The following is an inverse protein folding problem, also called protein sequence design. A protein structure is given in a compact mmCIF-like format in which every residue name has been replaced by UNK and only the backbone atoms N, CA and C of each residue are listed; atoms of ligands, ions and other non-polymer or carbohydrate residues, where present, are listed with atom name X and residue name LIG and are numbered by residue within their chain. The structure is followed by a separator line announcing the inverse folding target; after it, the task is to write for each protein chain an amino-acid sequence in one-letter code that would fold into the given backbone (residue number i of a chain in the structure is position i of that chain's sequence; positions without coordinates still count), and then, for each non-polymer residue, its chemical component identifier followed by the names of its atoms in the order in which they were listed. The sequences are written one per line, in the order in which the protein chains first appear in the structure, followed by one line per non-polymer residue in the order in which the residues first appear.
data_IF_097288488958
#
_entry.id   IF_097288488958
#
_cell.length_a   1.000
_cell.length_b   1.000
_cell.length_c   1.000
_cell.angle_alpha   90.00
_cell.angle_beta   90.00
_cell.angle_gamma   90.00
#
_symmetry.space_group_name_H-M   'P 1'
#
loop_
_entity.id
_entity.type
_entity.pdbx_description
1 polymer ?
#
# COMPACT_ATOMS: atom_id res chain seq x y z
N UNK A 1 1.50 -20.31 13.03
CA UNK A 1 1.78 -18.83 13.30
C UNK A 1 1.33 -17.81 11.87
N UNK A 2 2.07 -18.05 10.65
CA UNK A 2 1.35 -17.42 9.41
C UNK A 2 -0.13 -17.38 9.17
N UNK A 3 -1.41 -17.96 10.07
CA UNK A 3 -2.63 -18.07 9.91
C UNK A 3 -2.59 -17.18 10.93
N UNK A 4 -2.55 -17.30 12.06
CA UNK A 4 -3.15 -16.26 13.44
C UNK A 4 -2.48 -14.60 12.78
N UNK A 5 -1.85 -14.53 11.89
CA UNK A 5 -1.02 -13.23 11.85
C UNK A 5 -1.86 -12.64 10.44
N UNK A 6 -2.21 -13.37 9.65
CA UNK A 6 -3.27 -13.01 8.73
C UNK A 6 -4.81 -12.59 9.22
N UNK A 7 -5.05 -13.35 10.37
CA UNK A 7 -6.27 -13.34 10.60
C UNK A 7 -6.52 -11.84 11.55
N UNK A 8 -5.74 -12.07 11.77
CA UNK A 8 -5.56 -10.22 12.59
C UNK A 8 -5.43 -9.06 11.67
N UNK A 9 -4.86 -9.37 10.52
CA UNK A 9 -4.65 -8.25 9.65
C UNK A 9 -5.88 -8.37 8.36
N UNK A 10 -6.60 -9.36 8.63
CA UNK A 10 -7.98 -9.31 7.83
C UNK A 10 -9.02 -8.68 8.65
N UNK A 11 -8.74 -8.69 10.41
CA UNK A 11 -10.00 -8.03 11.47
C UNK A 11 -9.79 -6.49 11.38
N UNK A 12 -8.38 -6.67 11.68
CA UNK A 12 -7.99 -5.02 11.80
C UNK A 12 -8.52 -4.14 10.53
N UNK A 13 -7.83 -5.04 9.47
CA UNK A 13 -8.63 -3.93 7.67
C UNK A 13 -10.11 -4.04 8.18
N UNK A 14 -10.79 -5.15 7.99
CA UNK A 14 -12.41 -5.09 8.65
C UNK A 14 -12.72 -3.49 9.49
N UNK A 15 -12.04 -3.62 10.82
CA UNK A 15 -12.73 -2.25 11.43
C UNK A 15 -12.16 -1.62 11.64
N UNK A 16 -11.25 -1.20 10.83
CA UNK A 16 -10.86 0.28 10.07
C UNK A 16 -11.92 0.55 9.02
N UNK A 17 -11.92 -0.47 8.16
CA UNK A 17 -12.85 0.17 6.90
C UNK A 17 -14.49 0.46 7.50
N UNK A 18 -14.51 -0.12 8.60
CA UNK A 18 -15.74 -0.03 9.07
C UNK A 18 -16.33 1.45 10.18
N UNK A 19 -14.85 1.66 10.66
CA UNK A 19 -15.00 2.96 11.44
C UNK A 19 -14.89 4.04 10.49
N UNK A 20 -14.05 3.73 9.55
CA UNK A 20 -13.91 4.75 8.13
C UNK A 20 -15.49 5.22 7.68
N UNK A 21 -16.11 4.33 7.13
CA UNK A 21 -17.12 4.58 6.50
C UNK A 21 -18.15 4.95 7.25
N UNK A 22 -18.44 4.30 8.56
CA UNK A 22 -19.17 5.09 9.99
C UNK A 22 -18.97 6.23 10.41
N UNK A 23 -17.63 7.27 9.34
CA UNK A 23 -17.29 8.60 9.57
C UNK A 23 -17.09 8.50 11.38
N UNK A 24 -16.62 7.59 12.35
CA UNK A 24 -16.35 7.56 13.34
C UNK A 24 -15.25 7.43 13.99
N UNK A 25 -13.87 7.07 12.91
CA UNK A 25 -12.94 6.84 13.08
C UNK A 25 -12.01 8.32 12.89
N UNK A 26 -11.93 8.99 14.09
CA UNK A 26 -10.51 10.02 14.37
C UNK A 26 -9.51 9.68 14.07
N UNK A 27 -9.23 10.42 12.23
CA UNK A 27 -7.62 10.52 12.35
C UNK A 27 -6.55 11.89 13.04
N UNK A 28 -6.03 10.97 14.54
CA UNK A 28 -5.41 12.15 15.14
C UNK A 28 -3.86 12.14 14.30
N UNK A 29 -3.52 13.83 14.30
CA UNK A 29 -2.80 13.79 13.78
C UNK A 29 -1.74 14.53 14.52
N UNK A 30 -0.78 13.48 13.94
CA UNK A 30 0.91 14.11 14.71
C UNK A 30 1.71 14.10 13.71
N UNK A 31 3.13 14.96 13.88
CA UNK A 31 3.95 15.15 13.55
C UNK A 31 5.03 13.93 13.89
N UNK A 32 5.33 13.55 12.30
CA UNK A 32 6.26 12.03 12.54
C UNK A 32 7.08 11.84 11.25
N UNK A 33 8.71 11.19 11.33
CA UNK A 33 8.90 10.77 10.50
C UNK A 33 8.62 9.65 9.78
N UNK A 34 8.26 10.37 8.13
CA UNK A 34 8.10 9.37 7.53
C UNK A 34 8.67 8.31 6.76
N UNK A 35 9.67 8.87 6.34
CA UNK A 35 11.42 8.31 6.09
C UNK A 35 11.52 6.81 6.78
N UNK A 36 11.54 7.45 8.32
CA UNK A 36 11.70 6.26 9.77
C UNK A 36 10.21 5.13 9.14
N UNK A 37 9.09 5.36 8.91
CA UNK A 37 8.11 4.58 8.94
C UNK A 37 7.99 4.14 7.74
N UNK A 38 8.28 4.40 6.49
CA UNK A 38 8.66 3.77 5.50
C UNK A 38 9.46 2.49 5.04
N UNK A 39 10.50 2.73 5.76
CA UNK A 39 12.09 1.83 6.00
C UNK A 39 11.81 1.04 7.14
N UNK A 40 11.37 0.85 7.86
CA UNK A 40 10.87 0.04 8.71
C UNK A 40 9.81 -1.39 8.00
N UNK A 41 8.38 -0.47 7.85
CA UNK A 41 7.89 -1.42 6.84
C UNK A 41 8.54 -2.06 5.67
N UNK A 42 8.97 -1.71 4.75
CA UNK A 42 10.04 -2.52 4.20
C UNK A 42 10.74 -3.26 4.67
N UNK A 43 11.43 -2.71 5.64
CA UNK A 43 12.31 -3.65 6.39
C UNK A 43 11.63 -5.02 6.86
N UNK A 44 10.38 -4.76 7.74
CA UNK A 44 9.71 -5.76 7.84
C UNK A 44 9.30 -6.90 7.21
N UNK A 45 8.33 -6.50 5.99
CA UNK A 45 8.02 -7.20 4.78
C UNK A 45 9.07 -7.97 4.20
N UNK A 46 10.57 -6.82 4.10
CA UNK A 46 11.42 -8.43 3.47
C UNK A 46 11.63 -9.65 4.06
N UNK A 47 11.56 -9.50 5.67
CA UNK A 47 11.77 -10.74 6.51
C UNK A 47 10.74 -11.78 6.06
N UNK A 48 9.72 -11.83 5.49
CA UNK A 48 8.71 -12.58 5.45
C UNK A 48 8.69 -13.75 4.58
N UNK A 49 8.99 -13.53 3.31
CA UNK A 49 9.49 -13.62 2.02
C UNK A 49 9.82 -14.84 1.57
N UNK A 50 9.99 -15.62 2.66
CA UNK A 50 10.71 -17.06 2.34
C UNK A 50 10.13 -18.56 1.41
N UNK A 51 11.38 -18.58 0.27
CA UNK A 51 11.64 -19.71 -0.26
C UNK A 51 11.72 -19.30 -1.84
N UNK A 52 11.53 -17.74 -2.01
CA UNK A 52 12.00 -17.24 -2.95
C UNK A 52 12.30 -15.75 -3.04
N UNK A 53 13.41 -15.00 -2.41
CA UNK A 53 13.40 -14.25 -1.53
C UNK A 53 12.59 -12.97 -2.68
N UNK A 54 11.41 -12.47 -2.55
CA UNK A 54 11.32 -11.11 -3.14
C UNK A 54 11.96 -10.49 -2.81
N UNK A 55 12.62 -9.43 -3.76
CA UNK A 55 13.53 -8.52 -3.45
C UNK A 55 12.93 -7.22 -3.63
N UNK A 56 12.69 -5.96 -2.13
CA UNK A 56 12.08 -5.02 -1.92
C UNK A 56 13.06 -4.06 -1.78
N UNK A 57 13.22 -3.16 -2.69
CA UNK A 57 14.36 -2.11 -2.87
C UNK A 57 13.89 -0.78 -2.40
N UNK A 58 14.43 -0.46 -1.30
CA UNK A 58 13.86 0.93 -0.82
C UNK A 58 15.18 1.85 -1.32
N UNK A 59 14.84 3.36 -1.71
CA UNK A 59 15.05 4.31 -2.21
C UNK A 59 14.14 5.61 -0.99
N UNK A 60 14.72 5.56 0.02
CA UNK A 60 13.98 6.62 1.14
C UNK A 60 15.04 7.93 1.26
N UNK A 61 14.72 9.07 1.18
CA UNK A 61 14.92 9.93 0.83
C UNK A 61 14.78 10.36 3.17
N UNK A 62 15.93 11.01 3.59
CA UNK A 62 16.02 10.99 5.34
C UNK A 62 15.29 12.26 5.90
N UNK A 63 14.35 11.56 6.77
CA UNK A 63 13.95 13.38 7.21
C UNK A 63 12.58 13.64 6.95
N UNK A 64 12.23 13.34 5.88
CA UNK A 64 10.48 14.11 5.25
C UNK A 64 9.21 13.30 6.70
N UNK A 65 9.35 14.43 6.76
CA UNK A 65 8.19 14.86 7.96
C UNK A 65 6.94 14.78 7.47
N UNK A 66 6.13 14.56 7.87
CA UNK A 66 4.46 14.30 7.46
C UNK A 66 3.62 14.67 8.94
N UNK A 67 2.46 15.27 8.48
CA UNK A 67 1.83 15.66 9.58
C UNK A 67 0.13 14.80 9.62
N UNK A 68 0.18 13.76 10.05
CA UNK A 68 -0.95 12.88 10.13
C UNK A 68 -1.64 11.84 11.10
N UNK A 69 -2.31 10.97 10.94
CA UNK A 69 -2.30 9.30 11.77
C UNK A 69 -1.12 8.79 11.17
N UNK A 70 -0.61 8.41 11.90
CA UNK A 70 0.24 7.16 12.01
C UNK A 70 0.64 6.13 11.66
N UNK A 71 -0.56 6.01 12.59
CA UNK A 71 -1.10 3.95 12.41
C UNK A 71 -1.88 3.99 10.94
N UNK A 72 -2.49 5.01 10.70
CA UNK A 72 -3.51 4.96 9.18
C UNK A 72 -2.59 4.66 7.94
N UNK A 73 -1.42 5.72 8.27
CA UNK A 73 -0.73 5.79 7.14
C UNK A 73 0.40 4.52 6.91
N UNK A 74 0.40 4.18 8.08
CA UNK A 74 1.74 2.81 8.09
C UNK A 74 0.48 1.19 7.59
N UNK A 75 -0.51 1.61 7.74
CA UNK A 75 -1.53 0.78 7.06
C UNK A 75 -1.44 0.93 5.34
N UNK A 76 -1.36 2.54 5.06
CA UNK A 76 -1.38 2.83 3.58
C UNK A 76 -0.09 1.83 3.16
N UNK A 77 1.24 2.19 3.88
CA UNK A 77 2.40 1.64 3.46
C UNK A 77 2.57 0.08 3.07
N UNK A 78 1.78 -0.45 4.33
CA UNK A 78 1.99 -1.39 4.32
C UNK A 78 1.04 -2.59 3.58
N UNK A 79 -0.01 -2.13 3.03
CA UNK A 79 -1.10 -2.48 2.10
C UNK A 79 -0.46 -2.29 0.66
N UNK A 80 -0.01 -1.47 0.08
CA UNK A 80 0.82 -0.88 -1.28
C UNK A 80 2.10 -2.15 -1.30
N UNK A 81 2.83 -1.77 -0.49
CA UNK A 81 4.13 -3.18 -0.44
C UNK A 81 3.63 -4.50 -0.44
N UNK A 82 2.13 -5.07 0.87
CA UNK A 82 1.97 -6.56 0.47
C UNK A 82 1.17 -6.62 -0.92
N UNK A 83 0.37 -5.71 -1.72
CA UNK A 83 -0.39 -5.78 -2.76
C UNK A 83 0.82 -6.24 -3.75
N UNK A 84 1.82 -5.01 -3.82
CA UNK A 84 2.71 -5.08 -5.15
C UNK A 84 3.97 -6.47 -5.12
N UNK A 85 3.99 -7.04 -3.49
CA UNK A 85 4.88 -8.43 -3.18
C UNK A 85 3.70 -9.80 -3.63
N UNK A 86 2.10 -9.69 -3.77
CA UNK A 86 1.22 -10.47 -3.69
C UNK A 86 1.17 -10.50 -5.34
N UNK A 87 1.46 -9.36 -6.17
CA UNK A 87 0.66 -9.83 -7.61
C UNK A 87 1.40 -9.74 -8.53
N UNK A 88 3.12 -9.40 -7.92
CA UNK A 88 4.24 -10.00 -8.73
C UNK A 88 4.67 -11.42 -8.47
N UNK A 89 5.15 -11.80 -9.59
CA UNK A 89 5.88 -13.25 -9.53
C UNK A 89 6.83 -13.39 -8.56
N UNK A 90 6.87 -14.71 -8.40
CA UNK A 90 8.71 -15.30 -7.57
C UNK A 90 10.08 -14.68 -7.59
N UNK A 91 10.16 -14.17 -7.29
CA UNK A 91 11.78 -13.06 -7.03
C UNK A 91 11.76 -12.02 -7.83
N UNK A 92 10.51 -11.28 -8.51
CA UNK A 92 10.05 -9.90 -8.71
C UNK A 92 10.56 -9.19 -8.01
N UNK A 93 11.10 -7.80 -8.39
CA UNK A 93 11.29 -6.67 -7.28
C UNK A 93 10.51 -5.75 -7.74
N UNK A 94 10.24 -5.26 -6.26
CA UNK A 94 9.54 -4.27 -5.96
C UNK A 94 10.06 -3.23 -5.28
N UNK A 95 9.98 -2.30 -5.77
CA UNK A 95 10.87 -1.13 -5.85
C UNK A 95 9.93 0.28 -4.94
N UNK A 96 10.36 1.06 -3.81
CA UNK A 96 9.55 1.64 -3.06
C UNK A 96 10.69 2.78 -2.99
N UNK A 97 10.15 4.02 -3.65
CA UNK A 97 11.07 5.15 -3.28
C UNK A 97 9.99 6.78 -2.53
N UNK A 98 10.60 7.07 -1.75
CA UNK A 98 9.86 8.07 -0.99
C UNK A 98 11.07 9.29 -1.53
N UNK A 99 10.71 10.34 -1.81
CA UNK A 99 11.42 11.78 -1.88
C UNK A 99 10.62 12.72 -1.68
N UNK A 100 11.38 14.04 -1.60
CA UNK A 100 10.77 15.00 -1.54
C UNK A 100 10.77 15.82 -3.02
N UNK A 101 9.34 16.19 -3.63
CA UNK A 101 8.87 16.97 -4.51
C UNK A 101 8.91 18.42 -4.09
N UNK A 102 9.32 20.17 -4.59
CA UNK A 102 8.32 20.83 -4.31
C UNK A 102 7.79 21.12 -2.83
N UNK A 103 8.78 20.15 -1.67
CA UNK A 103 8.67 20.33 -0.42
C UNK A 103 7.28 19.12 -0.12
N UNK A 104 6.51 18.79 -0.61
CA UNK A 104 6.09 18.01 -0.48
C UNK A 104 6.66 16.11 -0.46
N UNK A 105 6.06 15.24 0.46
CA UNK A 105 6.33 13.90 0.51
C UNK A 105 5.62 13.27 -1.08
N UNK A 106 6.67 12.18 -1.61
CA UNK A 106 6.41 11.89 -3.02
C UNK A 106 6.81 10.03 -2.31
N UNK A 107 5.58 9.27 -2.12
CA UNK A 107 6.00 7.82 -2.47
C UNK A 107 5.18 7.29 -3.62
N UNK A 108 6.21 6.14 -3.80
CA UNK A 108 6.19 5.09 -4.79
C UNK A 108 6.67 4.26 -4.71
N UNK A 109 4.82 3.09 -4.84
CA UNK A 109 5.92 1.60 -4.90
C UNK A 109 5.29 0.77 -6.46
N UNK A 110 6.40 0.61 -6.99
CA UNK A 110 6.27 0.15 -8.44
C UNK A 110 6.38 -1.61 -8.46
N UNK A 111 5.86 -2.55 -8.96
CA UNK A 111 5.82 -3.70 -8.67
C UNK A 111 6.36 -4.22 -10.27
N UNK A 112 5.88 -5.51 -10.81
CA UNK A 112 6.73 -5.96 -11.88
C UNK A 112 5.65 -7.67 -12.23
N UNK A 113 4.18 -6.76 -11.80
CA UNK A 113 3.34 -8.27 -11.72
C UNK A 113 2.60 -7.96 -12.96
N UNK A 114 1.54 -8.55 -12.94
CA UNK A 114 0.40 -8.77 -14.45
C UNK A 114 0.12 -7.41 -14.90
N UNK A 115 0.37 -6.20 -13.86
CA UNK A 115 -0.14 -5.00 -14.37
C UNK A 115 -2.22 -4.65 -13.84
N UNK A 116 -2.42 -3.65 -14.43
CA UNK A 116 -3.76 -3.11 -13.98
C UNK A 116 -4.38 -2.75 -15.33
N UNK A 117 -5.43 -3.75 -15.70
CA UNK A 117 -6.42 -2.82 -17.67
C UNK A 117 -6.40 -1.37 -16.99
N UNK A 118 -6.41 -0.64 -18.01
CA UNK A 118 -6.88 0.97 -17.88
C UNK A 118 -8.42 0.94 -17.09
N UNK A 119 -9.56 0.07 -18.14
CA UNK A 119 -10.95 0.46 -17.35
C UNK A 119 -11.00 -0.17 -15.79
N UNK A 120 -10.19 -0.75 -15.46
CA UNK A 120 -9.82 -1.38 -13.67
C UNK A 120 -9.37 -0.38 -12.81
N UNK A 121 -8.06 0.28 -13.67
CA UNK A 121 -7.64 1.65 -12.91
C UNK A 121 -8.31 2.24 -11.73
N UNK A 122 -9.76 2.80 -12.29
CA UNK A 122 -10.62 3.82 -10.80
C UNK A 122 -11.14 2.28 -9.91
N UNK A 123 -11.54 1.02 -10.61
CA UNK A 123 -12.16 0.50 -9.78
C UNK A 123 -12.05 0.05 -8.72
N UNK A 124 -10.09 -0.59 -8.98
CA UNK A 124 -8.83 -1.16 -7.73
C UNK A 124 -9.27 -0.41 -6.28
N UNK A 125 -9.47 0.96 -6.22
CA UNK A 125 -9.92 1.49 -5.14
C UNK A 125 -11.29 1.27 -4.54
N UNK A 126 -12.18 0.69 -4.93
CA UNK A 126 -13.59 0.05 -4.81
C UNK A 126 -13.31 -0.65 -3.55
N UNK A 127 -14.48 -0.96 -2.74
CA UNK A 127 -14.92 -1.63 -1.66
C UNK A 127 -15.13 -3.29 -2.02
N UNK A 128 -14.13 -4.00 -2.03
CA UNK A 128 -14.69 -5.45 -2.05
C UNK A 128 -13.72 -5.54 -3.55
N UNK A 129 -13.04 -4.74 -4.52
CA UNK A 129 -13.08 -4.89 -5.71
C UNK A 129 -11.94 -5.62 -6.05
N UNK A 130 -12.02 -6.58 -7.00
CA UNK A 130 -10.69 -7.53 -7.52
C UNK A 130 -10.84 -7.83 -8.73
N UNK A 131 -9.52 -7.31 -9.10
CA UNK A 131 -9.14 -7.67 -11.04
C UNK A 131 -8.93 -8.59 -11.11
N UNK A 132 -9.54 -9.39 -12.54
CA UNK A 132 -9.79 -10.41 -13.08
C UNK A 132 -10.64 -12.07 -12.43
N UNK A 133 -10.05 -12.72 -13.36
CA UNK A 133 -11.06 -14.25 -13.60
C UNK A 133 -10.98 -15.04 -11.88
N UNK A 134 -12.01 -16.16 -11.89
CA UNK A 134 -12.21 -16.81 -10.71
C UNK A 134 -10.92 -17.48 -10.21
N UNK A 135 -9.40 -17.72 -10.96
CA UNK A 135 -8.63 -18.22 -10.35
C UNK A 135 -7.94 -16.84 -9.34
N UNK A 136 -8.02 -15.86 -9.89
CA UNK A 136 -7.33 -14.21 -9.28
C UNK A 136 -8.09 -14.05 -8.08
N UNK A 137 -9.54 -14.94 -7.64
CA UNK A 137 -10.34 -14.54 -6.94
C UNK A 137 -10.03 -16.14 -5.59
N UNK A 138 -9.54 -16.66 -6.43
CA UNK A 138 -9.00 -17.92 -5.25
C UNK A 138 -7.75 -16.88 -4.69
N UNK A 139 -7.42 -16.29 -5.28
CA UNK A 139 -6.19 -15.09 -3.96
C UNK A 139 -6.62 -15.06 -3.13
N UNK A 140 -5.78 -15.27 -1.88
CA UNK A 140 -6.06 -14.38 -0.77
C UNK A 140 -6.31 -13.28 -0.47
N UNK A 141 -7.26 -12.45 -0.23
CA UNK A 141 -7.50 -10.54 -0.11
C UNK A 141 -9.12 -10.84 0.15
N UNK A 142 -9.16 -9.97 0.91
CA UNK A 142 -10.33 -9.30 0.66
C UNK A 142 -11.10 -7.75 0.06
N UNK A 143 -10.23 -7.09 -0.40
CA UNK A 143 -10.47 -6.20 -1.22
C UNK A 143 -10.90 -5.24 -0.83
N UNK A 144 -10.44 -4.94 0.68
CA UNK A 144 -10.14 -3.79 1.58
C UNK A 144 -9.29 -2.65 1.50
N UNK A 145 -7.67 -3.75 1.16
CA UNK A 145 -6.41 -2.60 1.31
C UNK A 145 -6.69 -1.22 0.21
N UNK A 146 -7.16 -1.34 -1.02
CA UNK A 146 -6.70 -0.28 -1.53
C UNK A 146 -8.01 0.74 -1.48
N UNK A 147 -8.88 0.83 -0.71
CA UNK A 147 -9.97 0.79 -0.40
C UNK A 147 -9.92 2.02 0.66
N UNK A 148 -8.92 1.63 2.16
CA UNK A 148 -8.08 1.89 3.02
C UNK A 148 -7.66 2.65 2.66
N UNK A 149 -6.33 2.36 1.43
CA UNK A 149 -5.68 3.52 1.26
C UNK A 149 -6.24 5.09 0.55
N UNK A 150 -7.18 4.54 -0.28
CA UNK A 150 -8.36 5.89 -0.68
C UNK A 150 -8.64 6.87 0.34
N UNK A 151 -9.25 5.85 1.24
CA UNK A 151 -9.77 6.74 2.58
C UNK A 151 -8.74 7.66 3.70
N UNK A 152 -8.07 6.83 3.98
CA UNK A 152 -6.78 7.40 4.47
C UNK A 152 -6.43 8.80 3.57
N UNK A 153 -5.70 8.54 2.11
CA UNK A 153 -5.02 9.44 1.91
C UNK A 153 -5.80 10.73 1.90
N UNK A 154 -7.10 10.36 1.67
CA UNK A 154 -8.16 11.67 1.35
C UNK A 154 -8.52 12.57 2.66
N UNK A 155 -8.22 11.50 3.84
CA UNK A 155 -8.39 12.44 5.28
C UNK A 155 -6.95 12.75 5.48
N UNK A 156 -6.05 13.10 4.68
CA UNK A 156 -4.92 13.64 4.59
C UNK A 156 -4.05 14.11 3.69
N UNK A 157 -5.17 15.08 2.81
CA UNK A 157 -4.97 15.58 2.00
C UNK A 157 -4.24 15.38 1.15
N UNK A 158 -4.48 14.04 0.68
CA UNK A 158 -3.47 13.15 -0.65
C UNK A 158 -4.23 12.80 -1.22
N UNK A 159 -3.08 12.44 -2.73
CA UNK A 159 -4.20 11.38 -3.75
C UNK A 159 -3.08 10.62 -3.58
N UNK A 160 -3.55 9.55 -4.73
CA UNK A 160 -3.03 8.11 -4.93
C UNK A 160 -3.74 8.42 -6.42
N UNK A 161 -2.49 7.66 -7.44
CA UNK A 161 -2.55 7.75 -8.76
C UNK A 161 -1.89 6.45 -9.28
N UNK A 162 -2.56 5.46 -10.11
CA UNK A 162 -1.62 4.36 -10.79
C UNK A 162 -1.42 4.25 -12.24
N UNK A 163 -0.16 4.06 -12.49
CA UNK A 163 0.38 4.13 -13.80
C UNK A 163 1.24 2.64 -14.28
N UNK A 164 0.98 2.47 -15.47
CA UNK A 164 1.69 1.42 -15.99
C UNK A 164 3.39 1.10 -15.75
N UNK A 165 3.80 -0.04 -15.05
CA UNK A 165 5.63 0.17 -14.79
C UNK A 165 5.74 -0.99 -16.20
N UNK A 166 6.70 -0.87 -17.24
CA UNK A 166 7.65 -1.17 -17.85
C UNK A 166 8.79 -2.26 -17.31
N UNK A 167 8.95 -3.86 -17.97
CA UNK A 167 7.86 -3.87 -19.22
C UNK A 167 6.21 -4.17 -18.69
N UNK A 168 5.75 -5.07 -18.19
CA UNK A 168 5.13 -5.01 -17.03
C UNK A 168 5.02 -4.75 -15.92
N UNK A 169 3.50 -4.45 -14.92
CA UNK A 169 3.51 -4.40 -13.53
C UNK A 169 2.32 -2.99 -13.06
N UNK A 170 2.70 -2.51 -12.09
CA UNK A 170 2.20 -1.48 -11.46
C UNK A 170 2.92 -0.29 -10.52
N UNK A 171 2.32 1.09 -11.00
CA UNK A 171 3.41 1.95 -9.99
C UNK A 171 2.01 2.97 -9.18
N UNK A 172 1.73 2.95 -8.09
CA UNK A 172 1.01 3.42 -7.04
C UNK A 172 1.91 4.89 -6.51
N UNK A 173 1.85 5.56 -7.23
CA UNK A 173 1.86 6.89 -6.65
C UNK A 173 1.12 7.70 -5.74
N UNK A 174 1.53 8.20 -4.70
CA UNK A 174 1.08 9.01 -3.62
C UNK A 174 1.79 10.43 -3.51
N UNK A 175 0.52 11.17 -3.68
CA UNK A 175 1.22 13.23 -3.52
C UNK A 175 0.95 13.68 -2.38
N UNK A 176 1.13 14.03 -1.14
CA UNK A 176 0.58 14.95 -0.46
C UNK A 176 0.29 16.66 -0.89
N UNK A 177 -0.85 17.17 -0.39
CA UNK A 177 -1.23 18.11 -0.65
C UNK A 177 -0.70 20.03 -0.11
#
# INVERSE_FOLDING_TARGET
LKDVERLDDLVENMLLATKIESRTYSFPKEEFDFSDLVTKIADRLQVHSCGCEQIIQTKVDKGIMVMGDKFALSSVVTNLIENAVKYSGPCAEVAVELRQIDGKPFLTVSDKGLGIPDGEKMLIFDKFYRVGDENVRKSKGTGLGLFIVKEVLQNHDADISVKDNTPQGAIFEITFN
#
